data_IF_348536963943
#
_entry.id   IF_348536963943
#
_cell.length_a   1.000
_cell.length_b   1.000
_cell.length_c   1.000
_cell.angle_alpha   90.00
_cell.angle_beta   90.00
_cell.angle_gamma   90.00
#
_symmetry.space_group_name_H-M   'P 1'
#
loop_
_entity.id
_entity.type
_entity.pdbx_description
1 polymer ?
#
# COMPACT_ATOMS: atom_id res chain seq x y z
N UNK A 1 7.48 23.83 -25.17
CA UNK A 1 6.86 23.16 -24.71
C UNK A 1 6.79 21.50 -25.43
N UNK A 2 7.91 20.61 -24.53
CA UNK A 2 7.50 19.43 -24.83
C UNK A 2 6.07 18.97 -24.29
N UNK A 3 5.02 18.41 -25.38
CA UNK A 3 4.77 17.32 -25.43
C UNK A 3 4.84 16.06 -24.82
N UNK A 4 4.36 15.58 -23.54
CA UNK A 4 3.88 14.58 -22.83
C UNK A 4 4.10 13.67 -23.87
N UNK A 5 4.06 12.60 -24.05
CA UNK A 5 3.80 11.53 -25.18
C UNK A 5 2.82 10.65 -24.23
N UNK A 6 1.35 10.80 -25.20
CA UNK A 6 0.05 9.87 -24.88
C UNK A 6 0.90 9.01 -24.57
N UNK A 7 0.85 8.21 -23.53
CA UNK A 7 0.59 6.78 -23.41
C UNK A 7 -0.30 6.26 -23.20
N UNK A 8 -0.66 5.49 -24.35
CA UNK A 8 -2.07 4.48 -24.04
C UNK A 8 -1.62 3.31 -22.89
N UNK A 9 -2.62 3.48 -21.61
CA UNK A 9 -2.14 2.38 -20.79
C UNK A 9 -2.90 0.89 -21.38
N UNK A 10 -1.93 -0.01 -21.73
CA UNK A 10 -2.20 -1.19 -21.51
C UNK A 10 -2.86 -1.21 -20.35
N UNK A 11 -4.60 -1.88 -20.10
CA UNK A 11 -4.64 -2.32 -19.09
C UNK A 11 -3.82 -3.41 -18.36
N UNK A 12 -3.24 -3.02 -17.22
CA UNK A 12 -2.77 -4.09 -16.29
C UNK A 12 -3.38 -5.42 -15.57
N UNK A 13 -3.35 -6.70 -16.04
CA UNK A 13 -3.84 -7.46 -15.35
C UNK A 13 -4.25 -7.41 -13.81
N UNK A 14 -5.38 -6.88 -13.29
CA UNK A 14 -5.76 -6.71 -12.02
C UNK A 14 -5.73 -7.58 -10.85
N UNK A 15 -5.74 -8.75 -11.75
CA UNK A 15 -5.34 -10.09 -10.54
C UNK A 15 -3.89 -9.75 -9.29
N UNK A 16 -2.35 -9.27 -10.11
CA UNK A 16 -1.95 -8.92 -9.43
C UNK A 16 -2.02 -8.02 -7.58
N UNK A 17 -2.87 -7.07 -8.51
CA UNK A 17 -3.35 -5.85 -7.12
C UNK A 17 -4.59 -7.01 -6.37
N UNK A 18 -5.18 -7.93 -6.58
CA UNK A 18 -5.83 -8.42 -5.91
C UNK A 18 -5.45 -9.48 -5.06
N UNK A 19 -4.04 -10.22 -5.40
CA UNK A 19 -3.44 -11.23 -4.79
C UNK A 19 -2.62 -10.31 -3.48
N UNK A 20 -2.06 -8.65 -4.47
CA UNK A 20 -1.27 -8.11 -3.04
C UNK A 20 -2.39 -8.04 -1.58
N UNK A 21 -3.25 -7.80 -2.36
CA UNK A 21 -4.42 -7.40 -1.57
C UNK A 21 -5.04 -8.76 -0.06
N UNK A 22 -4.85 -9.76 -0.97
CA UNK A 22 -4.89 -11.19 -0.33
C UNK A 22 -3.99 -11.50 0.10
N UNK A 23 -3.04 -11.04 -0.10
CA UNK A 23 -1.61 -11.42 1.03
C UNK A 23 -2.04 -10.73 1.71
N UNK A 24 -2.29 -9.32 2.03
CA UNK A 24 -2.10 -8.57 3.57
C UNK A 24 -3.20 -8.83 3.73
N UNK A 25 -4.18 -9.38 3.55
CA UNK A 25 -5.13 -9.93 4.46
C UNK A 25 -4.64 -11.14 4.94
N UNK A 26 -4.00 -12.13 4.34
CA UNK A 26 -3.78 -13.42 4.95
C UNK A 26 -2.77 -12.99 6.50
N UNK A 27 -1.21 -12.45 5.79
CA UNK A 27 -1.05 -12.08 6.58
C UNK A 27 -1.22 -11.50 8.23
N UNK A 28 -2.26 -10.76 7.75
CA UNK A 28 -3.05 -10.09 8.94
C UNK A 28 -3.49 -10.95 9.75
N UNK A 29 -3.96 -12.77 9.12
CA UNK A 29 -4.65 -13.76 9.79
C UNK A 29 -3.58 -14.18 10.65
N UNK A 30 -1.79 -13.94 11.05
CA UNK A 30 -1.01 -14.42 11.61
C UNK A 30 -0.80 -13.58 12.58
N UNK A 31 -1.43 -12.20 12.66
CA UNK A 31 -1.00 -11.23 13.62
C UNK A 31 -1.34 -11.87 15.36
N UNK A 32 -1.19 -11.77 16.26
CA UNK A 32 -1.63 -12.72 17.50
C UNK A 32 -2.63 -11.67 17.88
N UNK A 33 -3.81 -12.24 18.50
CA UNK A 33 -5.23 -11.74 18.71
C UNK A 33 -5.27 -10.51 20.01
N UNK A 34 -4.14 -10.24 20.38
CA UNK A 34 -4.09 -9.37 21.21
C UNK A 34 -3.90 -7.87 20.90
N UNK A 35 -3.44 -7.88 19.67
CA UNK A 35 -3.08 -6.87 18.56
C UNK A 35 -3.88 -6.29 17.55
N UNK A 36 -4.61 -7.30 17.37
CA UNK A 36 -6.08 -6.59 16.79
C UNK A 36 -7.36 -6.06 17.55
N UNK A 37 -7.86 -5.03 16.98
CA UNK A 37 -9.42 -4.24 17.38
C UNK A 37 -10.09 -4.82 17.06
N UNK A 38 -10.94 -5.78 17.85
CA UNK A 38 -11.96 -6.31 17.72
C UNK A 38 -12.20 -7.86 17.37
N UNK A 39 -13.39 -8.40 16.96
CA UNK A 39 -13.01 -9.67 16.49
C UNK A 39 -11.90 -10.30 14.96
N UNK A 40 -11.21 -10.41 15.03
CA UNK A 40 -10.23 -10.75 13.84
C UNK A 40 -11.21 -11.44 12.83
N UNK A 41 -11.47 -11.89 13.13
CA UNK A 41 -12.64 -13.14 12.25
C UNK A 41 -13.50 -12.36 11.22
N UNK A 42 -14.18 -11.58 12.35
CA UNK A 42 -14.94 -10.38 11.71
C UNK A 42 -14.22 -9.25 10.72
N UNK A 43 -12.96 -8.91 11.41
CA UNK A 43 -12.38 -7.74 10.32
C UNK A 43 -11.82 -8.49 8.52
N UNK A 44 -11.22 -9.92 9.41
CA UNK A 44 -11.00 -10.27 8.09
C UNK A 44 -11.74 -10.75 7.21
N UNK A 45 -13.19 -11.13 7.50
CA UNK A 45 -13.88 -11.62 6.84
C UNK A 45 -14.75 -9.97 5.95
N UNK A 46 -14.52 -9.04 6.79
CA UNK A 46 -15.84 -7.81 5.79
C UNK A 46 -14.35 -7.12 4.43
N UNK A 47 -13.17 -7.67 5.11
CA UNK A 47 -12.06 -7.29 4.07
C UNK A 47 -11.68 -8.10 2.91
N UNK A 48 -12.43 -9.84 3.04
CA UNK A 48 -12.39 -10.36 2.30
C UNK A 48 -13.53 -10.55 1.25
N UNK A 49 -14.60 -10.23 2.05
CA UNK A 49 -16.00 -9.73 1.73
C UNK A 49 -15.75 -8.19 0.30
N UNK A 50 -14.98 -7.46 0.93
CA UNK A 50 -14.66 -6.45 0.04
C UNK A 50 -13.80 -6.68 -1.27
N UNK A 51 -12.84 -7.54 -1.06
CA UNK A 51 -12.32 -8.04 -1.65
C UNK A 51 -12.81 -8.80 -3.22
N UNK A 52 -13.97 -9.30 -2.39
CA UNK A 52 -14.76 -10.41 -3.72
C UNK A 52 -15.67 -9.20 -4.19
N UNK A 53 -15.99 -8.26 -3.62
CA UNK A 53 -16.89 -7.07 -4.16
C UNK A 53 -16.20 -6.35 -5.63
N UNK A 54 -14.91 -6.10 -5.17
CA UNK A 54 -13.59 -5.14 -6.18
C UNK A 54 -13.66 -6.19 -6.98
N UNK A 55 -13.43 -7.59 -6.97
CA UNK A 55 -12.94 -8.80 -7.78
C UNK A 55 -14.06 -8.81 -8.68
N UNK A 56 -15.34 -8.84 -8.18
CA UNK A 56 -16.43 -9.34 -9.27
C UNK A 56 -16.28 -9.04 -10.64
N UNK A 57 -16.47 -9.32 -11.92
CA UNK A 57 -16.46 -8.87 -13.10
C UNK A 57 -17.91 -8.14 -13.34
N UNK A 58 -17.97 -7.12 -13.49
CA UNK A 58 -19.09 -6.22 -14.11
C UNK A 58 -20.00 -6.72 -14.71
N UNK A 59 -20.33 -8.07 -14.83
CA UNK A 59 -21.06 -8.81 -16.04
C UNK A 59 -22.35 -7.89 -16.14
N UNK A 60 -22.85 -7.33 -15.78
CA UNK A 60 -24.54 -6.98 -15.62
C UNK A 60 -24.78 -5.30 -15.87
N UNK A 61 -24.64 -4.43 -16.99
CA UNK A 61 -25.12 -2.89 -17.24
C UNK A 61 -24.26 -2.47 -18.25
N UNK A 62 -25.00 -1.22 -19.26
CA UNK A 62 -24.31 -0.36 -19.97
C UNK A 62 -23.91 0.47 -19.41
N UNK A 63 -23.23 1.06 -18.51
CA UNK A 63 -22.92 2.07 -17.71
C UNK A 63 -21.31 1.87 -17.24
N UNK A 64 -20.53 1.63 -18.17
CA UNK A 64 -19.27 1.54 -17.73
C UNK A 64 -18.50 2.94 -16.65
N UNK A 65 -19.24 3.90 -16.98
CA UNK A 65 -18.24 5.34 -16.05
C UNK A 65 -18.68 4.76 -14.36
N UNK A 66 -20.37 4.50 -13.95
CA UNK A 66 -20.59 4.50 -12.92
C UNK A 66 -20.33 3.29 -12.06
N UNK A 67 -19.43 2.53 -12.21
CA UNK A 67 -18.94 0.83 -12.34
C UNK A 67 -17.54 1.27 -11.69
N UNK A 68 -16.78 1.86 -12.78
CA UNK A 68 -15.36 2.52 -12.40
C UNK A 68 -15.37 2.90 -10.97
N UNK A 69 -15.92 4.08 -10.88
CA UNK A 69 -16.40 5.07 -9.64
C UNK A 69 -16.49 4.16 -8.25
N UNK A 70 -17.41 3.18 -8.58
CA UNK A 70 -17.86 2.70 -7.34
C UNK A 70 -17.06 0.97 -6.99
N UNK A 71 -16.42 0.86 -7.86
CA UNK A 71 -15.05 -0.34 -7.85
C UNK A 71 -13.85 0.56 -6.84
N UNK A 72 -13.68 1.88 -7.35
CA UNK A 72 -12.74 2.84 -6.38
C UNK A 72 -12.80 3.09 -5.52
N UNK A 73 -14.07 3.47 -5.27
CA UNK A 73 -14.51 3.66 -3.79
C UNK A 73 -14.47 2.65 -2.98
N UNK A 74 -15.19 1.14 -3.49
CA UNK A 74 -14.63 -0.32 -2.55
C UNK A 74 -13.03 -0.39 -2.39
N UNK A 75 -12.48 -0.09 -3.20
CA UNK A 75 -10.99 -0.63 -3.22
C UNK A 75 -10.06 0.75 -1.91
N UNK A 76 -10.61 1.59 -2.44
CA UNK A 76 -9.85 2.88 -1.35
C UNK A 76 -10.67 2.58 0.15
N UNK A 77 -11.82 1.97 -0.21
CA UNK A 77 -12.56 1.74 1.15
C UNK A 77 -11.86 0.84 2.27
N UNK A 78 -11.90 -0.49 1.66
CA UNK A 78 -10.80 -2.04 2.06
C UNK A 78 -9.11 -1.14 2.00
N UNK A 79 -8.92 -0.21 1.26
CA UNK A 79 -7.46 -0.34 1.70
C UNK A 79 -7.37 0.73 2.90
N UNK A 80 -8.33 1.60 3.32
CA UNK A 80 -8.36 2.38 4.37
C UNK A 80 -8.58 1.72 5.51
N UNK A 81 -9.44 0.58 5.77
CA UNK A 81 -9.80 -0.18 6.65
C UNK A 81 -8.26 -1.20 7.01
N UNK A 82 -7.77 -1.28 6.12
CA UNK A 82 -6.45 -2.34 6.27
C UNK A 82 -5.58 -1.53 6.59
N UNK A 83 -5.53 -0.15 6.35
CA UNK A 83 -4.20 0.68 7.13
C UNK A 83 -4.74 1.44 8.26
N UNK A 84 -5.99 1.55 8.67
CA UNK A 84 -6.18 1.71 9.83
C UNK A 84 -5.90 0.80 11.12
N UNK A 85 -6.38 -0.40 10.58
CA UNK A 85 -6.00 -1.88 11.33
C UNK A 85 -4.83 -2.00 11.67
N UNK A 86 -4.11 -1.94 10.93
CA UNK A 86 -2.58 -1.85 10.71
C UNK A 86 -2.17 -1.21 11.72
N UNK A 87 -2.24 0.52 11.76
CA UNK A 87 -1.82 1.45 12.76
C UNK A 87 -2.06 1.34 13.91
N UNK A 88 -3.52 0.72 14.33
CA UNK A 88 -3.83 0.53 15.31
C UNK A 88 -3.08 -0.71 16.18
N UNK A 89 -3.02 -1.63 15.22
CA UNK A 89 -1.96 -2.85 15.58
C UNK A 89 -0.37 -2.83 15.85
N UNK A 90 0.03 -1.57 15.00
CA UNK A 90 1.18 -0.90 15.76
C UNK A 90 1.45 -0.46 17.01
N UNK A 91 0.36 0.36 17.50
CA UNK A 91 -0.11 1.07 19.16
C UNK A 91 -0.30 -0.16 19.98
N UNK A 92 -1.00 -0.90 19.62
CA UNK A 92 -0.75 -1.96 20.62
C UNK A 92 0.31 -2.77 20.72
N UNK A 93 1.07 -3.19 19.57
CA UNK A 93 2.65 -3.84 19.96
C UNK A 93 3.08 -3.19 20.98
N UNK A 94 3.42 -1.73 20.34
CA UNK A 94 4.15 -0.76 21.06
C UNK A 94 3.28 -0.42 22.46
N UNK A 95 1.76 -0.53 22.72
CA UNK A 95 1.71 -0.62 24.58
C UNK A 95 1.97 -1.86 25.06
N UNK A 96 1.77 -3.29 24.31
CA UNK A 96 2.58 -4.18 25.12
C UNK A 96 4.11 -4.21 25.18
N UNK A 97 4.83 -4.02 24.21
CA UNK A 97 6.14 -3.50 24.62
C UNK A 97 6.84 -2.89 25.74
N UNK A 98 6.30 -1.86 25.98
CA UNK A 98 6.46 -0.79 26.75
C UNK A 98 5.79 -1.70 28.41
N UNK A 99 5.02 -2.41 28.76
CA UNK A 99 4.13 -2.61 29.88
C UNK A 99 4.76 -4.34 30.30
N UNK A 100 5.51 -4.63 28.84
CA UNK A 100 6.40 -5.99 29.23
C UNK A 100 5.59 -7.05 29.81
N UNK A 101 4.12 -7.03 28.43
CA UNK A 101 3.49 -8.08 28.81
C UNK A 101 3.02 -9.13 28.10
N UNK A 102 3.94 -9.45 27.42
CA UNK A 102 4.29 -10.58 25.86
C UNK A 102 5.72 -10.89 25.77
N UNK A 103 6.09 -12.45 25.24
CA UNK A 103 7.10 -12.61 24.81
C UNK A 103 7.35 -12.03 24.13
N UNK A 104 8.73 -11.95 24.04
CA UNK A 104 10.10 -10.92 22.80
C UNK A 104 9.72 -11.67 21.55
N UNK A 105 9.36 -12.65 21.41
CA UNK A 105 9.26 -13.60 20.33
C UNK A 105 8.26 -13.20 19.22
N UNK A 106 6.61 -13.32 20.18
CA UNK A 106 5.25 -12.45 19.39
C UNK A 106 5.90 -11.20 19.29
N UNK A 107 6.49 -10.49 20.30
CA UNK A 107 6.23 -8.74 19.36
C UNK A 107 6.99 -9.05 18.47
N UNK A 108 8.14 -9.60 18.04
CA UNK A 108 9.25 -9.31 16.89
C UNK A 108 8.19 -9.33 16.15
N UNK A 109 7.53 -10.83 15.94
CA UNK A 109 6.95 -11.66 14.43
C UNK A 109 5.37 -10.49 14.28
N UNK A 110 4.88 -10.13 15.14
CA UNK A 110 3.98 -9.52 14.76
C UNK A 110 4.24 -7.92 14.17
N UNK A 111 5.61 -7.35 14.57
CA UNK A 111 6.47 -6.37 14.25
C UNK A 111 6.83 -5.81 12.84
N UNK A 112 6.93 -7.79 12.38
CA UNK A 112 7.11 -7.91 11.10
C UNK A 112 6.25 -7.58 10.07
N UNK A 113 5.30 -8.38 10.61
CA UNK A 113 3.39 -8.75 10.01
C UNK A 113 3.10 -7.18 9.53
N UNK A 114 3.60 -6.26 10.42
CA UNK A 114 2.68 -5.21 10.50
C UNK A 114 3.29 -4.28 9.61
N UNK A 115 4.80 -4.99 9.55
CA UNK A 115 6.04 -3.81 9.03
C UNK A 115 5.80 -4.55 7.17
N UNK A 116 5.61 -5.92 6.84
CA UNK A 116 4.79 -6.13 5.51
C UNK A 116 3.83 -5.63 5.16
N UNK A 117 2.58 -5.53 5.91
CA UNK A 117 1.29 -5.16 5.68
C UNK A 117 1.79 -4.12 5.18
N UNK A 118 2.53 -3.44 5.80
CA UNK A 118 2.40 -1.14 5.79
C UNK A 118 2.90 -1.43 4.01
N UNK A 119 4.26 -2.04 4.03
CA UNK A 119 4.54 -2.10 2.63
C UNK A 119 3.43 -2.61 1.47
N UNK A 120 2.60 -3.56 1.63
CA UNK A 120 2.13 -3.99 0.47
C UNK A 120 0.59 -2.84 0.55
N UNK A 121 0.61 -2.82 1.70
CA UNK A 121 -1.04 -1.58 1.34
C UNK A 121 -0.65 -0.21 1.06
N UNK A 122 0.57 0.30 1.07
CA UNK A 122 0.86 1.20 0.92
C UNK A 122 1.39 1.70 -0.87
N UNK A 123 2.48 0.48 -0.97
CA UNK A 123 2.16 0.62 -2.80
C UNK A 123 0.69 -0.13 -3.57
N UNK A 124 -0.34 -0.50 -3.02
CA UNK A 124 -1.81 -0.48 -3.29
C UNK A 124 -2.60 0.65 -2.87
N UNK A 125 -2.06 1.77 -2.33
CA UNK A 125 -2.99 3.33 -2.09
C UNK A 125 -1.90 4.18 -3.26
N UNK A 126 -0.45 4.13 -3.32
CA UNK A 126 0.29 4.49 -4.29
C UNK A 126 -0.25 4.44 -5.29
N UNK A 127 -0.31 3.19 -6.05
CA UNK A 127 -1.15 3.12 -7.21
C UNK A 127 -2.40 3.26 -7.45
N UNK A 128 -3.56 3.25 -6.38
CA UNK A 128 -4.78 3.10 -6.79
C UNK A 128 -5.23 4.69 -6.79
N UNK A 129 -4.17 5.63 -6.39
CA UNK A 129 -4.18 7.09 -6.07
C UNK A 129 -3.84 7.95 -7.44
N UNK A 130 -3.03 7.29 -7.88
CA UNK A 130 -2.47 8.06 -9.59
C UNK A 130 -3.01 7.16 -10.36
N UNK A 131 -3.52 5.91 -10.26
CA UNK A 131 -4.59 5.72 -11.54
C UNK A 131 -6.01 6.89 -11.95
N UNK A 132 -6.13 7.35 -10.76
CA UNK A 132 -7.03 8.27 -11.12
C UNK A 132 -6.77 9.74 -11.91
N UNK A 133 -5.26 10.04 -12.00
CA UNK A 133 -4.75 10.84 -13.38
C UNK A 133 -4.59 10.24 -14.33
N UNK A 134 -4.85 8.94 -14.69
CA UNK A 134 -4.41 8.28 -15.81
C UNK A 134 -5.35 7.92 -16.78
N UNK A 135 -6.53 8.62 -16.44
CA UNK A 135 -7.40 8.01 -17.75
C UNK A 135 -7.85 9.02 -18.36
N UNK A 136 -6.46 9.84 -18.74
CA UNK A 136 -6.78 10.61 -20.25
C UNK A 136 -7.12 12.30 -20.70
N UNK A 137 -7.30 12.83 -19.10
CA UNK A 137 -7.43 14.21 -19.52
C UNK A 137 -6.30 14.78 -19.68
N UNK A 138 -5.90 15.76 -20.31
CA UNK A 138 -4.86 16.28 -20.42
C UNK A 138 -4.27 17.01 -19.86
N UNK A 139 -4.87 17.69 -18.30
CA UNK A 139 -4.52 18.74 -17.31
C UNK A 139 -4.52 17.72 -16.59
N UNK A 140 -5.02 16.53 -15.95
CA UNK A 140 -5.10 15.99 -14.57
C UNK A 140 -3.99 15.59 -13.95
N UNK A 141 -3.38 16.32 -13.12
CA UNK A 141 -1.96 16.13 -12.36
C UNK A 141 -1.44 14.98 -11.24
N UNK A 142 -0.49 14.51 -12.42
CA UNK A 142 -0.40 12.65 -11.31
C UNK A 142 0.13 13.31 -10.23
N UNK A 143 -0.14 11.96 -9.08
CA UNK A 143 0.60 11.95 -8.30
C UNK A 143 2.00 12.18 -7.85
N UNK A 144 2.43 10.56 -8.84
CA UNK A 144 4.18 10.29 -9.25
C UNK A 144 4.19 10.71 -10.26
N UNK A 145 5.96 11.47 -10.51
CA UNK A 145 6.31 11.13 -12.04
C UNK A 145 7.46 10.28 -11.93
N UNK A 146 7.83 8.87 -12.29
CA UNK A 146 8.69 8.12 -12.42
C UNK A 146 9.90 8.27 -13.45
N UNK A 147 11.07 8.55 -13.04
CA UNK A 147 12.48 9.20 -14.33
C UNK A 147 12.19 8.46 -15.46
N UNK A 148 11.66 7.13 -15.83
CA UNK A 148 11.56 6.47 -17.03
C UNK A 148 10.31 7.58 -17.85
N UNK A 149 9.27 8.57 -16.95
CA UNK A 149 8.91 9.39 -17.57
C UNK A 149 9.47 10.83 -17.90
N UNK A 150 10.71 10.63 -17.69
CA UNK A 150 11.59 12.00 -17.79
C UNK A 150 12.65 11.91 -18.61
N UNK A 151 12.77 10.44 -19.35
CA UNK A 151 14.15 10.60 -20.17
C UNK A 151 13.36 10.66 -21.44
N UNK A 152 14.11 10.70 -22.10
CA UNK A 152 14.24 11.27 -24.10
C UNK A 152 13.27 10.80 -24.59
N UNK A 153 12.52 10.81 -25.62
CA UNK A 153 11.71 10.12 -26.46
C UNK A 153 12.28 8.94 -27.18
N UNK A 154 13.96 9.64 -27.31
CA UNK A 154 14.60 8.44 -28.53
C UNK A 154 14.81 7.27 -27.11
N UNK A 155 15.01 7.21 -26.03
CA UNK A 155 14.81 6.28 -25.08
C UNK A 155 13.56 5.71 -24.84
N UNK A 156 12.75 6.40 -24.22
CA UNK A 156 11.42 6.30 -23.92
C UNK A 156 10.44 5.31 -25.13
N UNK A 157 10.86 5.43 -26.29
CA UNK A 157 10.42 4.56 -27.65
C UNK A 157 10.54 2.96 -27.57
N UNK A 158 11.99 2.49 -26.46
CA UNK A 158 12.74 1.90 -26.94
C UNK A 158 11.69 0.78 -26.20
N UNK A 159 11.59 1.46 -25.23
CA UNK A 159 10.70 0.49 -23.89
C UNK A 159 9.12 0.24 -23.51
N UNK A 160 8.61 1.59 -23.67
CA UNK A 160 7.25 1.90 -24.10
C UNK A 160 6.47 1.24 -22.76
N UNK A 161 7.43 1.75 -21.63
CA UNK A 161 7.24 1.86 -20.23
C UNK A 161 5.96 3.02 -19.61
N UNK A 162 5.46 1.76 -18.80
CA UNK A 162 3.97 2.70 -18.65
C UNK A 162 4.39 1.89 -16.43
N UNK A 163 3.88 2.80 -15.77
CA UNK A 163 4.39 2.31 -14.30
C UNK A 163 3.22 1.12 -14.32
N UNK A 164 3.34 0.27 -13.61
CA UNK A 164 2.92 -0.88 -13.06
C UNK A 164 2.73 -1.10 -11.53
N UNK A 165 1.87 -1.82 -10.74
CA UNK A 165 1.97 -1.98 -9.52
C UNK A 165 3.43 -1.91 -8.61
N UNK A 166 4.09 -3.56 -9.58
CA UNK A 166 5.31 -3.37 -9.32
C UNK A 166 6.03 -1.81 -8.77
N UNK A 167 5.97 -1.01 -9.20
CA UNK A 167 6.71 0.29 -9.47
C UNK A 167 6.11 1.22 -8.34
N UNK A 168 5.19 1.00 -7.93
CA UNK A 168 4.34 1.69 -6.56
C UNK A 168 4.50 0.36 -5.26
N UNK A 169 4.66 -0.84 -5.56
CA UNK A 169 5.16 -1.46 -4.39
C UNK A 169 6.89 -1.30 -4.32
N UNK A 170 7.54 -0.70 -5.36
CA UNK A 170 9.15 -0.38 -5.05
C UNK A 170 9.46 0.90 -4.26
N UNK A 171 8.11 1.54 -4.98
CA UNK A 171 7.92 3.10 -3.80
C UNK A 171 7.65 2.36 -2.75
N UNK A 172 7.42 2.05 -2.05
CA UNK A 172 6.20 1.36 -0.92
C UNK A 172 8.15 1.17 -0.24
N UNK A 173 8.28 0.16 -0.65
CA UNK A 173 9.57 -0.77 -0.18
C UNK A 173 10.62 0.58 0.21
N UNK A 174 11.10 1.45 -0.32
CA UNK A 174 12.23 1.64 -0.48
C UNK A 174 11.64 3.03 0.47
N UNK A 175 9.97 3.71 0.80
CA UNK A 175 10.08 4.55 1.54
C UNK A 175 9.58 3.95 3.24
N UNK A 176 9.58 2.64 3.24
CA UNK A 176 9.32 2.21 4.32
C UNK A 176 10.73 1.37 4.94
N UNK A 177 11.58 1.32 4.25
CA UNK A 177 12.92 1.37 4.66
C UNK A 177 13.70 2.67 5.00
N UNK A 178 13.65 2.99 4.56
CA UNK A 178 13.96 4.91 4.33
C UNK A 178 15.12 4.64 3.91
N UNK A 179 15.49 4.07 2.86
CA UNK A 179 16.77 4.08 1.51
C UNK A 179 16.23 4.98 0.69
N UNK A 180 15.65 5.93 1.16
CA UNK A 180 15.44 6.94 0.21
C UNK A 180 14.79 6.62 -1.55
N UNK A 181 13.58 6.95 -1.58
CA UNK A 181 12.64 6.52 -3.02
C UNK A 181 13.51 7.75 -4.36
N UNK A 182 14.65 7.01 -4.33
CA UNK A 182 15.10 8.33 -5.71
C UNK A 182 14.55 8.33 -6.71
N UNK A 183 13.63 7.19 -7.18
CA UNK A 183 13.12 7.22 -8.49
C UNK A 183 11.39 7.44 -8.13
N UNK A 184 10.88 7.79 -8.04
CA UNK A 184 9.82 8.16 -7.70
C UNK A 184 9.39 9.73 -7.31
N UNK A 185 8.99 10.74 -7.59
CA UNK A 185 8.69 11.77 -7.02
C UNK A 185 7.01 12.07 -7.11
N UNK A 186 6.92 12.03 -5.32
CA UNK A 186 5.15 12.85 -4.89
C UNK A 186 5.41 14.11 -5.52
N UNK A 187 4.61 14.35 -5.99
CA UNK A 187 3.89 15.77 -6.80
C UNK A 187 3.07 16.92 -5.63
N UNK A 188 1.65 15.71 -5.84
CA UNK A 188 0.57 16.47 -4.62
C UNK A 188 0.69 16.00 -3.55
N UNK A 189 -0.04 17.18 -2.79
CA UNK A 189 0.39 16.67 -0.95
C UNK A 189 -0.20 15.62 -0.70
N UNK A 190 -0.66 15.02 -1.07
CA UNK A 190 -2.17 13.51 -0.62
C UNK A 190 -0.88 12.26 -1.09
N UNK A 191 -0.07 12.36 -2.22
CA UNK A 191 0.94 11.64 -2.19
C UNK A 191 2.12 11.53 -1.08
N UNK A 192 2.71 12.81 -0.86
CA UNK A 192 3.39 13.47 0.23
C UNK A 192 2.90 12.97 1.42
N UNK A 193 1.76 13.13 1.94
CA UNK A 193 1.00 12.90 2.98
C UNK A 193 0.90 11.35 3.18
N UNK A 194 0.51 10.94 2.41
CA UNK A 194 0.58 9.17 2.14
C UNK A 194 2.02 8.94 2.68
N UNK A 195 2.99 9.06 2.24
CA UNK A 195 4.88 8.59 2.01
C UNK A 195 5.28 9.28 3.55
N UNK A 196 4.36 10.05 4.12
CA UNK A 196 5.04 10.45 5.58
C UNK A 196 4.02 9.83 6.29
N UNK A 197 2.88 9.50 6.43
CA UNK A 197 2.24 8.44 7.25
C UNK A 197 2.87 7.33 7.28
N UNK A 198 3.22 6.38 5.52
CA UNK A 198 4.09 4.95 5.61
C UNK A 198 5.37 4.92 6.42
N UNK A 199 6.04 6.37 6.24
CA UNK A 199 7.36 6.56 6.46
C UNK A 199 7.35 6.30 8.45
N UNK A 200 6.53 7.57 8.93
CA UNK A 200 6.72 7.39 10.40
C UNK A 200 5.82 5.97 11.27
N UNK A 201 5.02 5.20 10.11
CA UNK A 201 4.59 4.11 10.62
C UNK A 201 5.80 2.84 10.81
N UNK A 202 6.54 3.04 9.46
CA UNK A 202 7.72 2.06 9.40
C UNK A 202 8.59 2.29 10.07
N UNK A 203 9.20 4.15 10.47
CA UNK A 203 10.23 4.20 11.66
C UNK A 203 10.09 3.36 12.68
N UNK A 204 8.43 3.97 13.54
CA UNK A 204 7.97 3.20 14.55
C UNK A 204 7.92 1.61 14.87
N UNK A 205 8.15 0.81 14.16
CA UNK A 205 8.02 -0.69 13.59
C UNK A 205 9.36 -0.97 13.83
N UNK A 206 10.42 -0.40 12.88
CA UNK A 206 12.28 -0.31 12.86
C UNK A 206 12.36 -0.34 14.21
N UNK A 207 11.68 1.01 15.21
CA UNK A 207 12.21 1.11 16.49
C UNK A 207 12.01 0.05 17.32
N UNK A 208 10.84 -0.52 17.43
CA UNK A 208 10.49 -1.26 18.00
C UNK A 208 10.73 -2.86 18.21
N UNK A 209 11.25 -3.09 16.57
CA UNK A 209 12.32 -4.23 16.92
C UNK A 209 13.33 -3.80 17.10
N UNK A 210 14.10 -2.92 17.13
CA UNK A 210 15.30 -2.73 17.93
C UNK A 210 15.41 -2.70 19.25
N UNK A 211 14.67 -1.87 20.18
CA UNK A 211 14.50 -1.71 21.23
C UNK A 211 14.16 -2.91 21.69
N UNK A 212 13.42 -4.02 21.25
CA UNK A 212 13.38 -5.66 22.02
C UNK A 212 14.55 -6.33 21.86
N UNK A 213 15.02 -5.76 21.00
CA UNK A 213 16.47 -6.50 20.39
C UNK A 213 17.60 -6.62 21.27
N UNK A 214 17.57 -5.65 21.35
CA UNK A 214 18.29 -4.78 22.53
C UNK A 214 18.28 -5.30 24.39
N UNK A 215 16.92 -5.47 24.37
CA UNK A 215 16.54 -5.78 25.96
C UNK A 215 16.33 -7.18 25.85
N UNK A 216 16.43 -8.34 24.87
CA UNK A 216 16.59 -9.37 25.06
C UNK A 216 18.22 -10.02 25.45
N UNK A 217 19.40 -8.93 24.64
CA UNK A 217 20.78 -9.00 24.88
C UNK A 217 21.00 -8.34 26.29
N UNK A 218 20.49 -8.12 27.14
CA UNK A 218 20.60 -7.49 28.16
C UNK A 218 19.80 -8.57 29.81
N UNK A 219 19.19 -9.13 29.23
CA UNK A 219 18.60 -10.18 30.03
C UNK A 219 19.46 -11.46 29.87
#
# INVERSE_FOLDING_TARGET
MMKLARIHRKTEPIWHVQLAIGIAIAVQLFLNKDYVVGPRNILAGLELLLLIAVSLPARVSNKHHNRQVIRRFLSLVLLAMITVTNIVSLILVSHALINGSTSGHDLIISALIIFATNIIVFGLLYWEIDEDTADGKPDEKRDFIFPQQTLPPAVTKQFAWNPTFFDYLYVSITNATAFSPTDAYPITYRAKLLMTIQALASLATIALVAARAVATLSS
#
